data_IF_879104336113
#
_entry.id   IF_879104336113
#
_cell.length_a   1.000
_cell.length_b   1.000
_cell.length_c   1.000
_cell.angle_alpha   90.00
_cell.angle_beta   90.00
_cell.angle_gamma   90.00
#
_symmetry.space_group_name_H-M   'P 1'
#
loop_
_entity.id
_entity.type
_entity.pdbx_description
1 polymer ?
#
# COMPACT_ATOMS: atom_id res chain seq x y z
N UNK A 1 5.92 -2.57 -30.84
CA UNK A 1 5.12 -2.48 -31.67
C UNK A 1 3.82 -1.97 -31.49
N UNK A 2 2.87 -0.77 -31.56
CA UNK A 2 1.57 -1.21 -31.47
C UNK A 2 0.57 -2.03 -31.65
N UNK A 3 0.12 -2.89 -30.89
CA UNK A 3 -1.32 -3.97 -31.16
C UNK A 3 -2.68 -3.39 -31.02
N UNK A 4 -3.31 -3.26 -32.14
CA UNK A 4 -4.78 -2.39 -32.19
C UNK A 4 -6.13 -3.72 -31.99
N UNK A 5 -6.86 -3.38 -31.51
CA UNK A 5 -8.08 -4.30 -31.80
C UNK A 5 -8.31 -4.59 -32.74
N UNK A 6 -8.78 -5.95 -33.47
CA UNK A 6 -9.47 -6.09 -35.09
C UNK A 6 -11.11 -5.69 -34.70
N UNK A 7 -11.18 -4.59 -35.42
CA UNK A 7 -12.57 -4.63 -35.93
C UNK A 7 -13.25 -5.78 -36.89
N UNK A 8 -14.68 -5.69 -37.04
CA UNK A 8 -15.30 -6.10 -38.48
C UNK A 8 -15.12 -5.70 -39.56
N UNK A 9 -15.00 -4.54 -39.52
CA UNK A 9 -14.59 -3.84 -41.00
C UNK A 9 -12.95 -4.43 -41.54
N UNK A 10 -12.28 -4.87 -40.53
CA UNK A 10 -10.53 -4.97 -40.27
C UNK A 10 -10.72 -6.45 -41.38
N UNK A 11 -11.54 -7.11 -40.47
CA UNK A 11 -12.20 -8.67 -40.81
C UNK A 11 -12.60 -8.74 -42.47
N UNK A 12 -13.44 -8.29 -42.41
CA UNK A 12 -14.45 -7.97 -43.67
C UNK A 12 -13.40 -7.74 -44.37
N UNK A 13 -12.30 -6.56 -44.61
CA UNK A 13 -11.29 -6.44 -45.29
C UNK A 13 -10.13 -7.00 -45.76
N UNK A 14 -9.86 -8.43 -44.57
CA UNK A 14 -8.93 -9.46 -44.59
C UNK A 14 -9.20 -10.48 -45.55
N UNK A 15 -10.78 -10.78 -45.29
CA UNK A 15 -11.43 -11.96 -46.10
C UNK A 15 -11.75 -11.22 -47.51
N UNK A 16 -11.52 -10.14 -48.08
CA UNK A 16 -11.64 -9.56 -49.29
C UNK A 16 -10.45 -10.01 -50.01
N UNK A 17 -9.06 -10.33 -49.52
CA UNK A 17 -7.87 -10.57 -49.76
C UNK A 17 -8.00 -12.16 -49.90
N UNK A 18 -7.76 -12.95 -51.87
CA UNK A 18 -7.01 -14.14 -51.42
C UNK A 18 -5.82 -14.89 -50.22
N UNK A 19 -5.91 -16.13 -49.87
CA UNK A 19 -4.75 -16.88 -48.95
C UNK A 19 -3.35 -16.46 -49.60
N UNK A 20 -2.97 -15.99 -50.63
CA UNK A 20 -1.73 -16.10 -51.54
C UNK A 20 -1.12 -14.81 -50.93
N UNK A 21 -1.50 -13.86 -51.19
CA UNK A 21 -1.58 -12.76 -51.21
C UNK A 21 -1.38 -11.88 -49.70
N UNK A 22 -2.18 -12.55 -48.70
CA UNK A 22 -2.44 -12.40 -47.85
C UNK A 22 -0.51 -13.11 -46.98
N UNK A 23 0.04 -13.69 -47.31
CA UNK A 23 1.51 -14.65 -46.69
C UNK A 23 2.49 -13.79 -47.75
N UNK A 24 2.23 -12.82 -48.67
CA UNK A 24 3.21 -12.07 -49.39
C UNK A 24 3.40 -10.66 -48.95
N UNK A 25 1.83 -10.62 -47.83
CA UNK A 25 2.01 -9.27 -47.24
C UNK A 25 2.37 -9.39 -45.20
N UNK A 26 2.26 -10.22 -45.40
CA UNK A 26 2.65 -10.85 -43.56
C UNK A 26 1.72 -10.48 -42.86
N UNK A 27 0.40 -10.93 -43.71
CA UNK A 27 -0.97 -10.91 -42.72
C UNK A 27 -1.20 -11.61 -42.25
N UNK A 28 -1.97 -11.89 -41.21
CA UNK A 28 -2.31 -13.15 -40.02
C UNK A 28 -3.27 -13.79 -41.25
N UNK A 29 -3.34 -15.34 -40.86
CA UNK A 29 -4.04 -15.84 -41.50
C UNK A 29 -5.47 -16.17 -41.30
N UNK A 30 -5.58 -15.93 -39.63
CA UNK A 30 -6.95 -15.99 -39.59
C UNK A 30 -7.24 -14.91 -38.64
N UNK A 31 -7.41 -13.87 -38.08
CA UNK A 31 -8.03 -12.73 -37.28
C UNK A 31 -9.24 -13.04 -36.31
N UNK A 32 -9.10 -13.26 -35.08
CA UNK A 32 -10.47 -13.34 -34.10
C UNK A 32 -10.71 -11.97 -34.06
N UNK A 33 -12.32 -11.68 -33.87
CA UNK A 33 -13.07 -10.52 -33.41
C UNK A 33 -12.54 -10.01 -32.25
N UNK A 34 -12.08 -8.89 -32.29
CA UNK A 34 -11.58 -8.17 -31.07
C UNK A 34 -9.64 -8.98 -30.66
N UNK A 35 -9.55 -9.50 -32.04
CA UNK A 35 -8.09 -9.65 -31.44
C UNK A 35 -6.85 -8.52 -31.75
N UNK A 36 -5.49 -9.25 -31.89
CA UNK A 36 -4.45 -8.63 -31.86
C UNK A 36 -4.38 -8.19 -33.14
N UNK A 37 -4.40 -7.13 -33.56
CA UNK A 37 -3.20 -6.96 -34.99
C UNK A 37 -2.44 -5.58 -35.12
N UNK A 38 -0.87 -5.60 -35.64
CA UNK A 38 -0.55 -4.74 -35.44
C UNK A 38 -0.38 -3.68 -36.33
N UNK A 39 -0.33 -2.42 -36.07
CA UNK A 39 -0.62 -1.13 -37.09
C UNK A 39 0.26 -1.38 -38.24
N UNK A 40 1.53 -1.77 -38.44
CA UNK A 40 2.04 -2.14 -39.86
C UNK A 40 1.52 -2.78 -40.85
N UNK A 41 0.54 -4.40 -39.88
CA UNK A 41 -0.18 -4.81 -40.55
C UNK A 41 -1.32 -4.40 -41.51
N UNK A 42 -1.91 -2.91 -40.77
CA UNK A 42 -2.67 -2.46 -40.98
C UNK A 42 -2.53 -1.18 -42.28
N UNK A 43 -1.60 -0.73 -42.14
CA UNK A 43 -0.83 -0.38 -43.06
C UNK A 43 -0.71 -0.70 -44.52
N UNK A 44 0.16 -1.90 -44.35
CA UNK A 44 0.34 -2.61 -45.95
C UNK A 44 -1.42 -2.78 -46.49
N UNK A 45 -2.03 -3.03 -45.75
CA UNK A 45 -3.61 -3.44 -46.49
C UNK A 45 -4.26 -2.94 -46.65
N UNK A 46 -4.11 -1.28 -46.06
CA UNK A 46 -4.44 -0.01 -46.14
C UNK A 46 -4.21 0.28 -48.02
N UNK A 47 -2.70 0.20 -47.84
CA UNK A 47 -2.04 0.37 -48.90
C UNK A 47 -2.25 -0.55 -50.21
N UNK A 48 -2.64 -1.98 -49.82
CA UNK A 48 -3.66 -3.10 -50.98
C UNK A 48 -4.50 -2.24 -51.59
N UNK A 49 -5.20 -2.43 -50.39
CA UNK A 49 -6.80 -2.04 -51.24
C UNK A 49 -6.99 -0.53 -51.64
N UNK A 50 -6.28 0.72 -51.55
CA UNK A 50 -5.79 1.79 -52.41
C UNK A 50 -5.21 1.26 -53.78
N UNK A 51 -5.07 0.78 -54.01
CA UNK A 51 -4.12 0.23 -55.14
C UNK A 51 -5.36 -0.15 -56.37
N UNK A 52 -6.69 -0.52 -55.66
CA UNK A 52 -7.75 -1.62 -56.24
C UNK A 52 -8.23 -0.38 -56.90
N UNK A 53 -8.61 -0.51 -58.35
CA UNK A 53 -9.44 0.65 -58.77
C UNK A 53 -11.36 1.03 -58.38
N UNK A 54 -11.67 -0.14 -57.79
CA UNK A 54 -12.98 -0.17 -57.39
C UNK A 54 -13.06 1.35 -55.98
N UNK A 55 -12.24 1.25 -55.17
CA UNK A 55 -12.40 2.02 -53.71
C UNK A 55 -12.08 3.71 -54.49
N UNK A 56 -11.27 3.86 -55.96
CA UNK A 56 -10.72 4.99 -55.59
C UNK A 56 -11.38 5.98 -56.54
N UNK A 57 -12.91 5.97 -56.50
CA UNK A 57 -13.71 6.75 -57.45
C UNK A 57 -14.20 7.98 -57.02
N UNK A 58 -14.39 7.99 -55.74
CA UNK A 58 -15.33 9.06 -54.66
C UNK A 58 -14.01 10.29 -54.12
N UNK A 59 -13.86 11.40 -54.54
CA UNK A 59 -13.70 12.34 -54.23
C UNK A 59 -13.85 13.24 -53.47
N UNK A 60 -12.66 13.99 -52.61
CA UNK A 60 -12.41 15.41 -51.92
C UNK A 60 -12.85 14.94 -50.30
N UNK A 61 -14.20 14.33 -49.71
CA UNK A 61 -14.48 14.44 -48.53
C UNK A 61 -14.47 13.11 -47.30
N UNK A 62 -13.93 11.93 -48.37
CA UNK A 62 -14.09 10.69 -48.03
C UNK A 62 -13.11 10.36 -47.08
N UNK A 63 -13.15 9.91 -46.15
CA UNK A 63 -11.77 9.10 -45.00
C UNK A 63 -10.70 8.12 -45.94
N UNK A 64 -9.59 8.30 -45.92
CA UNK A 64 -8.69 7.70 -46.38
C UNK A 64 -9.01 5.85 -46.09
N UNK A 65 -8.77 5.22 -46.82
CA UNK A 65 -8.64 3.67 -46.60
C UNK A 65 -8.54 3.33 -45.15
N UNK A 66 -7.57 3.84 -44.76
CA UNK A 66 -6.59 3.80 -43.61
C UNK A 66 -7.63 4.37 -42.40
N UNK A 67 -7.98 5.79 -42.59
CA UNK A 67 -9.28 6.03 -41.86
C UNK A 67 -10.48 5.40 -41.60
N UNK A 68 -10.91 4.41 -42.28
CA UNK A 68 -12.18 3.97 -42.20
C UNK A 68 -11.69 2.44 -41.43
N UNK A 69 -10.66 1.95 -41.92
CA UNK A 69 -10.12 0.79 -40.85
C UNK A 69 -9.57 0.88 -39.48
N UNK A 70 -8.91 2.52 -39.12
CA UNK A 70 -8.99 2.80 -37.50
C UNK A 70 -10.09 3.05 -37.28
N UNK A 71 -11.03 3.25 -37.86
CA UNK A 71 -12.44 4.05 -37.28
C UNK A 71 -13.02 2.77 -35.80
N UNK A 72 -13.08 2.93 -34.90
CA UNK A 72 -12.95 2.33 -33.69
C UNK A 72 -12.23 1.07 -33.25
N UNK A 73 -11.17 1.33 -33.67
CA UNK A 73 -10.06 0.61 -33.38
C UNK A 73 -9.35 1.35 -32.03
N UNK A 74 -9.10 0.14 -30.89
CA UNK A 74 -8.63 0.35 -29.68
C UNK A 74 -7.03 -0.39 -29.39
N UNK A 75 -6.19 0.50 -28.82
CA UNK A 75 -4.93 0.12 -28.41
C UNK A 75 -5.47 -1.43 -27.69
N UNK A 76 -4.83 -2.85 -28.11
CA UNK A 76 -4.82 -3.80 -27.34
C UNK A 76 -3.88 -3.98 -26.26
N UNK A 77 -5.00 -4.17 -25.07
CA UNK A 77 -4.27 -4.43 -24.34
C UNK A 77 -4.15 -6.06 -23.86
N UNK A 78 -2.89 -6.75 -23.62
CA UNK A 78 -3.55 -8.29 -22.79
C UNK A 78 -4.18 -8.14 -21.62
N UNK A 79 -5.04 -9.29 -21.65
CA UNK A 79 -5.59 -9.86 -20.35
C UNK A 79 -4.49 -9.80 -19.26
N UNK A 80 -4.57 -9.24 -18.30
CA UNK A 80 -3.69 -9.45 -17.07
C UNK A 80 -3.58 -10.73 -17.10
N UNK A 81 -1.93 -11.48 -16.57
CA UNK A 81 -1.78 -12.34 -16.36
C UNK A 81 -2.65 -13.14 -15.24
N UNK A 82 -2.94 -14.61 -15.50
CA UNK A 82 -3.71 -15.20 -14.28
C UNK A 82 -2.99 -15.03 -13.02
N UNK A 83 -3.76 -14.51 -12.04
CA UNK A 83 -3.63 -14.38 -10.84
C UNK A 83 -2.62 -15.78 -10.33
N UNK A 84 -1.53 -15.90 -9.47
CA UNK A 84 -1.06 -16.80 -9.04
C UNK A 84 -2.04 -17.57 -8.18
N UNK A 85 -2.28 -18.95 -8.17
CA UNK A 85 -2.56 -19.71 -7.06
C UNK A 85 -2.55 -19.76 -5.57
N UNK A 86 -3.04 -19.80 -4.22
CA UNK A 86 -2.66 -18.51 -2.95
C UNK A 86 -1.74 -19.88 -2.31
N UNK A 87 -0.75 -19.23 -2.18
CA UNK A 87 0.36 -20.55 -1.58
C UNK A 87 -0.54 -21.33 -0.29
N UNK A 88 0.08 -22.79 0.16
CA UNK A 88 -0.56 -23.08 0.91
C UNK A 88 -0.79 -22.84 2.86
N UNK A 89 0.92 -22.10 2.66
CA UNK A 89 0.80 -21.66 4.13
C UNK A 89 -0.70 -19.87 3.94
N UNK A 90 -0.83 -19.62 3.19
CA UNK A 90 -1.62 -18.39 3.03
C UNK A 90 -3.35 -19.01 3.87
N UNK A 91 -3.55 -20.32 2.97
CA UNK A 91 -4.38 -20.88 2.94
C UNK A 91 -4.76 -21.13 5.01
N UNK A 92 -3.94 -21.62 4.93
CA UNK A 92 -3.71 -22.53 6.59
C UNK A 92 -3.74 -21.50 7.73
N UNK A 93 -3.17 -19.86 7.01
CA UNK A 93 -3.13 -18.88 7.59
C UNK A 93 -4.77 -18.18 7.99
N UNK A 94 -5.31 -18.35 6.65
CA UNK A 94 -6.45 -17.78 6.40
C UNK A 94 -7.84 -18.95 7.10
N UNK A 95 -8.07 -20.03 6.84
CA UNK A 95 -8.59 -21.02 7.88
C UNK A 95 -8.56 -20.59 9.50
N UNK A 96 -7.40 -20.91 9.80
CA UNK A 96 -7.42 -19.75 11.47
C UNK A 96 -7.59 -19.01 11.78
N UNK A 97 -8.01 -17.36 10.86
CA UNK A 97 -8.53 -16.75 11.26
C UNK A 97 -9.78 -16.61 11.54
N UNK A 98 -10.53 -17.70 10.13
CA UNK A 98 -12.09 -17.68 10.05
C UNK A 98 -12.41 -18.26 11.20
N UNK A 99 -11.73 -19.81 11.49
CA UNK A 99 -12.17 -20.42 12.80
C UNK A 99 -12.32 -19.84 14.11
N UNK A 100 -11.22 -18.91 14.33
CA UNK A 100 -11.16 -17.96 15.66
C UNK A 100 -12.08 -17.01 15.55
N UNK A 101 -12.50 -16.54 14.59
CA UNK A 101 -13.78 -15.25 14.10
C UNK A 101 -15.13 -16.44 14.40
N UNK A 102 -15.13 -17.33 14.00
CA UNK A 102 -16.49 -18.70 14.16
C UNK A 102 -16.59 -18.64 15.73
N UNK A 103 -15.23 -19.21 16.58
CA UNK A 103 -15.42 -19.40 17.24
C UNK A 103 -15.30 -17.88 18.39
N UNK A 104 -15.31 -16.86 18.33
CA UNK A 104 -15.73 -15.83 18.95
C UNK A 104 -17.37 -15.55 18.60
N UNK A 105 -17.73 -15.77 17.41
CA UNK A 105 -19.12 -15.47 17.47
C UNK A 105 -19.95 -16.71 17.61
N UNK A 106 -19.35 -17.92 17.89
CA UNK A 106 -20.07 -18.70 19.29
C UNK A 106 -20.02 -18.39 20.78
N UNK A 107 -19.31 -17.95 20.87
CA UNK A 107 -18.79 -17.81 22.06
C UNK A 107 -19.58 -16.69 23.08
N UNK A 108 -19.93 -15.39 21.38
CA UNK A 108 -21.37 -14.63 21.72
C UNK A 108 -22.13 -14.77 22.00
N UNK A 109 -23.23 -16.13 20.98
CA UNK A 109 -23.79 -16.46 21.38
C UNK A 109 -24.09 -17.42 22.92
N UNK A 110 -23.53 -17.84 23.33
CA UNK A 110 -23.41 -18.81 24.37
C UNK A 110 -23.27 -17.78 25.41
N UNK A 111 -22.79 -16.80 25.43
CA UNK A 111 -22.84 -15.44 26.58
C UNK A 111 -23.28 -14.15 26.19
N UNK A 112 -24.22 -13.60 26.23
CA UNK A 112 -24.34 -12.34 25.43
C UNK A 112 -23.91 -11.38 26.00
N UNK A 113 -22.98 -11.53 27.50
CA UNK A 113 -22.47 -10.22 27.77
C UNK A 113 -20.90 -11.07 27.42
N UNK A 114 -20.45 -11.66 26.55
CA UNK A 114 -18.97 -11.73 26.11
C UNK A 114 -18.68 -10.85 24.90
N UNK A 115 -17.93 -9.64 25.95
CA UNK A 115 -17.33 -8.82 25.07
C UNK A 115 -16.03 -9.23 24.44
N UNK A 116 -15.54 -9.23 23.42
CA UNK A 116 -14.35 -9.57 23.38
C UNK A 116 -13.32 -8.30 23.41
N UNK A 117 -12.38 -8.17 24.66
CA UNK A 117 -11.60 -7.71 24.82
C UNK A 117 -10.49 -7.01 23.73
N UNK A 118 -10.80 -5.88 23.06
CA UNK A 118 -10.48 -4.99 21.89
C UNK A 118 -8.93 -4.68 22.06
N UNK A 119 -8.56 -5.12 23.57
CA UNK A 119 -7.22 -4.91 23.96
C UNK A 119 -6.06 -6.00 23.29
N UNK A 120 -6.99 -7.40 23.30
CA UNK A 120 -6.28 -8.74 23.16
C UNK A 120 -6.29 -8.97 21.33
N UNK A 121 -7.39 -8.84 20.78
CA UNK A 121 -7.51 -8.57 19.64
C UNK A 121 -6.57 -9.08 18.20
N UNK A 122 -5.42 -7.30 18.41
CA UNK A 122 -4.23 -7.66 17.82
C UNK A 122 -3.02 -7.88 18.90
N UNK A 123 -3.30 -8.36 19.95
CA UNK A 123 -2.40 -8.82 20.78
C UNK A 123 -2.06 -10.59 21.13
N UNK A 124 -3.43 -11.62 21.20
CA UNK A 124 -2.91 -12.56 21.39
C UNK A 124 -2.26 -13.11 20.50
N UNK A 125 -1.44 -13.33 19.04
CA UNK A 125 -0.61 -13.38 18.31
C UNK A 125 0.42 -13.14 18.59
N UNK A 126 0.69 -11.47 18.90
CA UNK A 126 1.92 -11.32 19.17
C UNK A 126 2.30 -10.79 20.31
N UNK A 127 1.61 -9.92 21.48
CA UNK A 127 1.44 -9.70 22.82
C UNK A 127 1.69 -10.88 23.93
N UNK A 128 1.40 -11.83 23.70
CA UNK A 128 1.76 -13.11 24.51
C UNK A 128 3.37 -13.69 24.79
N UNK A 129 3.82 -13.35 23.25
CA UNK A 129 5.02 -13.82 23.03
C UNK A 129 5.72 -12.71 23.44
N UNK A 130 5.57 -11.38 22.73
CA UNK A 130 5.61 -10.07 22.62
C UNK A 130 5.81 -9.28 23.51
N UNK A 131 5.13 -9.51 25.07
CA UNK A 131 5.06 -8.93 26.13
C UNK A 131 5.45 -9.31 27.13
N UNK A 132 5.42 -10.53 27.08
CA UNK A 132 6.66 -11.73 27.77
C UNK A 132 7.98 -11.93 27.57
N UNK A 133 8.40 -11.37 26.03
CA UNK A 133 9.41 -11.50 25.59
C UNK A 133 10.41 -9.76 25.54
N UNK A 134 9.23 -8.81 25.83
CA UNK A 134 9.96 -7.70 25.80
C UNK A 134 10.12 -7.26 27.37
N UNK A 135 9.35 -8.00 28.07
CA UNK A 135 9.71 -8.24 29.20
C UNK A 135 10.85 -9.45 29.99
N UNK A 136 10.86 -10.51 29.08
CA UNK A 136 12.41 -11.48 29.56
C UNK A 136 13.50 -10.66 28.44
N UNK A 137 12.99 -10.05 27.59
CA UNK A 137 14.94 -9.53 26.44
C UNK A 137 15.20 -7.87 27.59
N UNK A 138 13.94 -7.18 27.85
CA UNK A 138 14.39 -6.37 28.90
C UNK A 138 15.36 -6.73 30.02
N UNK A 139 14.93 -7.70 30.68
CA UNK A 139 15.55 -8.24 32.20
C UNK A 139 16.52 -8.89 31.94
N UNK A 140 16.81 -9.80 30.58
CA UNK A 140 17.80 -10.45 30.52
C UNK A 140 19.02 -9.87 30.04
N UNK A 141 18.69 -8.79 28.95
CA UNK A 141 19.00 -7.27 28.54
C UNK A 141 19.95 -6.67 30.03
N UNK A 142 19.49 -6.08 30.97
CA UNK A 142 20.08 -5.53 31.95
C UNK A 142 20.58 -6.73 32.83
N UNK A 143 20.53 -8.14 33.18
CA UNK A 143 21.25 -8.73 33.94
C UNK A 143 22.37 -9.14 33.28
N UNK A 144 22.09 -9.27 31.64
CA UNK A 144 23.74 -9.66 30.70
C UNK A 144 24.66 -8.29 30.88
N UNK A 145 23.93 -7.35 30.99
CA UNK A 145 24.58 -5.77 30.88
C UNK A 145 25.54 -5.21 32.60
N UNK A 146 24.81 -5.95 33.45
CA UNK A 146 25.33 -6.18 34.88
C UNK A 146 26.35 -6.89 34.94
N UNK A 147 25.84 -7.98 34.71
CA UNK A 147 26.97 -9.44 34.49
C UNK A 147 28.69 -9.24 33.99
N UNK A 148 28.28 -8.61 32.64
CA UNK A 148 29.37 -8.47 31.80
C UNK A 148 30.16 -7.17 32.32
N UNK A 149 29.73 -6.12 32.38
CA UNK A 149 29.79 -4.75 33.35
C UNK A 149 30.63 -4.71 34.49
N UNK A 150 29.69 -5.48 35.42
CA UNK A 150 30.75 -6.01 36.76
C UNK A 150 32.16 -7.24 36.84
N UNK A 151 31.76 -7.77 35.69
CA UNK A 151 32.73 -8.98 35.92
C UNK A 151 34.37 -8.14 34.82
N UNK A 152 34.02 -7.32 34.35
CA UNK A 152 34.66 -6.38 33.21
C UNK A 152 35.66 -5.78 33.91
N UNK A 153 34.76 -4.48 35.01
CA UNK A 153 35.68 -4.13 36.38
C UNK A 153 36.68 -5.00 37.18
N UNK A 154 35.69 -6.05 37.53
CA UNK A 154 36.31 -7.09 38.55
C UNK A 154 38.16 -7.73 37.38
N UNK A 155 37.51 -7.83 36.45
CA UNK A 155 38.92 -8.31 35.38
C UNK A 155 39.80 -7.57 35.15
N UNK A 156 39.53 -6.34 34.79
CA UNK A 156 40.72 -5.34 34.71
C UNK A 156 40.94 -4.51 36.22
N UNK A 157 40.29 -4.97 37.35
CA UNK A 157 40.93 -4.83 38.71
C UNK A 157 41.77 -5.51 39.21
N UNK A 158 42.00 -7.17 38.64
CA UNK A 158 42.54 -8.26 38.50
C UNK A 158 43.81 -7.99 37.71
N UNK A 159 43.72 -7.80 36.67
CA UNK A 159 44.74 -7.71 35.61
C UNK A 159 45.52 -6.97 35.33
N UNK A 160 45.15 -5.52 35.73
CA UNK A 160 45.97 -4.23 35.88
C UNK A 160 46.19 -4.10 37.45
N UNK A 161 47.75 -3.37 37.20
CA UNK A 161 48.30 -3.62 38.90
C UNK A 161 47.32 -2.08 39.59
N UNK A 162 46.38 -2.33 40.28
CA UNK A 162 45.52 -1.05 40.88
C UNK A 162 46.80 -0.64 42.34
N UNK A 163 46.53 0.22 42.17
CA UNK A 163 47.19 0.97 43.76
C UNK A 163 46.96 0.35 44.99
N UNK A 164 47.75 0.61 45.75
CA UNK A 164 47.80 -0.66 47.05
C UNK A 164 46.80 -0.35 48.05
N UNK A 165 45.70 0.68 48.37
CA UNK A 165 44.39 1.27 48.68
C UNK A 165 43.48 -0.25 48.36
N UNK A 166 43.76 -0.25 46.68
CA UNK A 166 42.77 -1.03 45.99
C UNK A 166 43.20 -2.48 45.68
N UNK A 167 43.93 -2.91 46.70
CA UNK A 167 44.60 -4.29 46.40
C UNK A 167 43.79 -5.58 47.06
N UNK A 168 42.96 -5.13 48.16
CA UNK A 168 41.65 -6.37 48.55
C UNK A 168 41.36 -6.43 47.91
N UNK A 169 40.52 -7.88 47.79
CA UNK A 169 39.75 -8.51 46.95
C UNK A 169 38.32 -8.51 46.80
N UNK A 170 37.94 -8.28 48.55
CA UNK A 170 36.69 -7.47 48.93
C UNK A 170 36.53 -6.14 47.89
N UNK A 171 37.57 -5.33 47.95
CA UNK A 171 37.37 -4.06 47.48
C UNK A 171 36.93 -3.89 45.94
N UNK A 172 37.68 -4.80 45.22
CA UNK A 172 37.70 -4.89 43.93
C UNK A 172 36.15 -5.20 43.73
N UNK A 173 35.63 -7.01 44.14
CA UNK A 173 34.29 -6.92 44.02
C UNK A 173 33.46 -6.13 44.02
N UNK A 174 33.63 -5.10 45.41
CA UNK A 174 32.70 -4.28 45.72
C UNK A 174 32.54 -3.13 44.51
N UNK A 175 33.65 -2.68 43.83
CA UNK A 175 33.69 -1.46 43.29
C UNK A 175 32.90 -2.34 41.35
N UNK A 176 33.05 -3.53 41.55
CA UNK A 176 32.56 -4.24 40.45
C UNK A 176 30.90 -4.50 40.39
N UNK A 177 30.42 -4.54 41.71
CA UNK A 177 28.91 -4.50 42.32
C UNK A 177 28.44 -3.32 41.94
N UNK A 178 29.15 -2.12 42.21
CA UNK A 178 28.63 -0.88 42.07
C UNK A 178 28.80 -0.21 41.08
N UNK A 179 29.44 -0.57 40.06
CA UNK A 179 29.63 -0.38 38.67
C UNK A 179 28.77 -1.07 37.85
N UNK A 180 28.25 -2.02 38.04
CA UNK A 180 27.04 -3.72 37.52
C UNK A 180 25.69 -2.72 38.46
N UNK A 181 25.58 -2.09 38.99
CA UNK A 181 24.27 -1.35 39.69
C UNK A 181 23.95 -0.39 39.10
N UNK A 182 25.22 0.90 39.17
CA UNK A 182 24.96 1.79 38.12
C UNK A 182 24.79 1.67 36.91
N UNK A 183 25.00 0.70 36.19
CA UNK A 183 24.40 0.02 35.22
C UNK A 183 23.35 -0.37 34.60
N UNK A 184 22.80 -1.06 35.70
CA UNK A 184 21.08 -1.22 36.11
C UNK A 184 20.08 -0.03 36.51
N UNK A 185 20.49 0.96 36.69
CA UNK A 185 20.19 2.15 36.93
C UNK A 185 19.93 3.01 35.82
N UNK A 186 21.32 2.92 35.32
CA UNK A 186 21.04 3.74 34.11
C UNK A 186 19.80 3.12 32.75
N UNK A 187 20.12 2.19 32.54
CA UNK A 187 19.30 1.33 31.98
C UNK A 187 17.32 1.35 31.96
N UNK A 188 17.90 1.07 33.02
CA UNK A 188 15.93 1.53 33.89
C UNK A 188 15.59 2.55 33.38
N UNK A 189 16.37 3.60 34.13
CA UNK A 189 15.95 5.14 33.39
C UNK A 189 16.06 5.58 32.09
N UNK A 190 16.08 4.58 31.07
CA UNK A 190 16.51 4.85 29.93
C UNK A 190 14.99 4.44 29.52
N UNK A 191 14.55 3.54 29.95
CA UNK A 191 13.18 2.95 29.61
C UNK A 191 12.34 3.42 30.31
N UNK A 192 12.48 4.01 31.12
CA UNK A 192 11.26 4.96 32.07
C UNK A 192 11.42 6.16 31.09
N UNK A 193 12.06 6.54 30.98
CA UNK A 193 12.57 7.89 29.67
C UNK A 193 11.82 8.13 28.39
N UNK A 194 11.91 6.67 27.97
CA UNK A 194 11.46 6.05 26.59
C UNK A 194 10.08 5.70 26.74
N UNK A 195 9.11 4.94 27.78
CA UNK A 195 8.02 5.27 28.31
C UNK A 195 7.26 6.67 28.42
N UNK A 196 7.57 7.48 29.22
CA UNK A 196 7.25 8.54 29.01
C UNK A 196 6.92 9.55 27.84
N UNK A 197 8.03 9.16 26.69
CA UNK A 197 7.90 9.89 25.08
C UNK A 197 6.75 9.26 24.52
N UNK A 198 6.72 7.97 24.84
CA UNK A 198 5.61 7.19 23.73
C UNK A 198 4.58 7.58 24.62
N UNK A 199 4.04 7.30 25.85
CA UNK A 199 3.11 8.20 26.76
C UNK A 199 2.58 9.75 26.23
N UNK A 200 3.80 10.70 26.27
CA UNK A 200 3.29 12.37 25.44
C UNK A 200 2.71 12.62 23.80
N UNK A 201 3.44 11.06 23.14
CA UNK A 201 3.12 11.25 21.35
C UNK A 201 1.48 10.56 21.85
N UNK A 202 1.15 9.47 22.56
CA UNK A 202 0.08 9.06 22.30
C UNK A 202 -1.19 9.84 22.56
N UNK A 203 -0.51 10.81 23.84
CA UNK A 203 -1.52 12.14 24.61
C UNK A 203 -1.86 13.01 23.53
N UNK A 204 -1.20 13.34 22.97
CA UNK A 204 -0.91 14.61 22.05
C UNK A 204 -1.75 13.85 20.01
N UNK A 205 -1.70 12.94 20.25
CA UNK A 205 -2.75 12.10 19.18
C UNK A 205 -3.74 11.98 19.73
N UNK A 206 -4.30 11.72 20.77
CA UNK A 206 -5.65 11.52 21.34
C UNK A 206 -6.69 12.44 21.32
N UNK A 207 -5.33 13.66 21.84
CA UNK A 207 -5.71 15.44 21.66
C UNK A 207 -6.23 15.72 20.34
N UNK A 208 -5.83 15.30 19.24
CA UNK A 208 -6.58 15.13 17.42
C UNK A 208 -7.69 13.90 17.41
N UNK A 209 -8.92 14.52 18.02
CA UNK A 209 -10.06 13.98 17.23
C UNK A 209 -10.38 14.01 16.20
N UNK A 210 -10.57 13.21 15.40
CA UNK A 210 -10.64 13.77 13.73
C UNK A 210 -12.37 13.64 13.92
N UNK A 211 -12.52 14.89 13.68
CA UNK A 211 -14.04 14.85 13.24
C UNK A 211 -15.13 14.37 11.89
N UNK A 212 -15.10 13.05 11.82
CA UNK A 212 -15.84 12.43 10.50
C UNK A 212 -17.13 12.99 10.67
N UNK A 213 -17.49 13.84 9.82
CA UNK A 213 -18.41 14.22 9.00
C UNK A 213 -19.21 13.42 8.32
N UNK A 214 -20.34 12.64 8.47
CA UNK A 214 -20.88 11.32 7.95
C UNK A 214 -21.90 11.97 6.16
N UNK A 215 -21.08 12.54 5.61
CA UNK A 215 -22.91 12.91 4.40
C UNK A 215 -23.00 11.35 3.95
N UNK A 216 -24.62 11.85 3.95
CA UNK A 216 -25.59 10.79 3.67
C UNK A 216 -25.43 10.49 2.53
N UNK A 217 -26.01 9.43 2.09
CA UNK A 217 -26.12 9.10 0.89
C UNK A 217 -26.81 10.30 -0.25
N UNK A 218 -26.04 10.60 -1.27
CA UNK A 218 -26.79 11.53 -2.33
C UNK A 218 -27.49 10.91 -2.91
N UNK A 219 -28.53 10.75 -3.48
CA UNK A 219 -29.93 9.85 -3.65
C UNK A 219 -31.00 10.86 -4.58
N UNK A 220 -31.44 11.09 -5.89
CA UNK A 220 -31.17 11.68 -6.59
C UNK A 220 -33.29 12.90 -6.45
N UNK A 221 -32.74 14.32 -6.57
CA UNK A 221 -34.06 14.91 -7.50
C UNK A 221 -35.13 14.97 -6.49
N UNK A 222 -35.19 16.17 -6.33
CA UNK A 222 -36.25 17.28 -6.55
C UNK A 222 -36.54 18.50 -6.19
N UNK A 223 -37.44 19.30 -6.77
CA UNK A 223 -37.36 21.10 -6.75
C UNK A 223 -37.17 21.90 -5.77
N UNK A 224 -36.84 22.78 -5.75
CA UNK A 224 -37.42 24.65 -5.18
C UNK A 224 -36.99 24.78 -3.96
N UNK A 225 -36.38 26.47 -4.15
CA UNK A 225 -36.61 27.03 -3.21
C UNK A 225 -35.02 27.93 -2.89
N UNK A 226 -35.22 29.02 -3.48
CA UNK A 226 -34.88 30.36 -2.79
C UNK A 226 -33.57 30.62 -2.44
N UNK A 227 -32.62 31.16 -2.73
CA UNK A 227 -31.52 32.49 -2.77
C UNK A 227 -30.97 32.45 -0.64
N UNK A 228 -30.26 32.96 -1.41
CA UNK A 228 -28.94 33.61 -1.04
C UNK A 228 -27.94 34.20 -1.29
N UNK A 229 -26.95 35.01 -2.07
CA UNK A 229 -25.71 34.97 -2.58
C UNK A 229 -25.21 35.69 -1.65
N UNK A 230 -24.08 35.38 -1.12
CA UNK A 230 -22.50 35.93 -0.49
C UNK A 230 -21.55 35.34 -1.01
N UNK A 231 -21.28 36.26 -2.00
CA UNK A 231 -19.75 36.46 -2.58
C UNK A 231 -18.84 36.71 -1.37
N UNK A 232 -17.94 35.74 -1.02
CA UNK A 232 -16.54 35.83 -0.66
C UNK A 232 -15.20 35.30 -1.90
N UNK A 233 -14.05 36.34 -1.87
CA UNK A 233 -12.99 36.13 -2.30
C UNK A 233 -12.83 34.80 -2.92
N UNK A 234 -12.12 35.13 -4.19
CA UNK A 234 -11.36 33.66 -4.90
C UNK A 234 -10.02 33.20 -4.05
N UNK A 235 -10.19 32.10 -3.69
CA UNK A 235 -8.78 31.43 -3.48
C UNK A 235 -9.18 30.08 -4.23
N UNK A 236 -8.87 29.72 -6.04
CA UNK A 236 -8.20 28.67 -6.67
C UNK A 236 -8.24 27.39 -5.66
N UNK A 237 -9.21 26.85 -5.16
CA UNK A 237 -9.22 25.31 -4.62
C UNK A 237 -8.98 24.34 -6.06
N UNK A 238 -7.92 23.65 -5.40
CA UNK A 238 -7.84 21.73 -6.79
C UNK A 238 -8.74 21.19 -6.27
N UNK A 239 -9.80 20.80 -6.52
CA UNK A 239 -10.46 20.06 -6.24
C UNK A 239 -9.99 18.40 -6.95
N UNK A 240 -9.40 17.61 -6.19
CA UNK A 240 -9.10 16.25 -6.34
C UNK A 240 -9.87 15.24 -5.43
N UNK A 241 -10.54 14.85 -6.45
CA UNK A 241 -11.89 13.27 -5.88
C UNK A 241 -11.30 12.21 -6.39
N UNK A 242 -10.88 11.48 -4.70
CA UNK A 242 -10.73 10.03 -4.92
C UNK A 242 -11.89 9.33 -4.48
N UNK A 243 -12.19 8.15 -5.41
CA UNK A 243 -13.05 7.12 -5.31
C UNK A 243 -12.51 6.01 -4.54
N UNK A 244 -13.16 6.11 -2.83
CA UNK A 244 -12.28 4.61 -2.38
C UNK A 244 -13.27 3.47 -2.84
N UNK A 245 -12.48 2.32 -2.95
CA UNK A 245 -12.96 1.01 -3.15
C UNK A 245 -14.71 0.21 -2.63
N UNK A 246 -15.45 0.91 -1.58
CA UNK A 246 -16.23 0.60 -1.14
C UNK A 246 -17.77 2.16 -1.49
N UNK A 247 -17.46 3.20 -2.50
CA UNK A 247 -18.14 4.20 -3.41
C UNK A 247 -18.21 5.47 -2.00
N UNK A 248 -17.29 5.08 -0.95
CA UNK A 248 -17.35 6.27 -0.29
C UNK A 248 -16.06 7.62 -0.65
N UNK A 249 -16.93 8.52 -0.85
CA UNK A 249 -16.40 9.54 -0.94
C UNK A 249 -15.61 10.39 -0.31
N UNK A 250 -14.05 10.79 -0.02
CA UNK A 250 -13.39 10.90 0.95
C UNK A 250 -12.57 12.39 0.80
N UNK A 251 -13.26 13.52 1.54
CA UNK A 251 -12.62 15.02 1.57
C UNK A 251 -11.34 14.99 2.08
N UNK A 252 -10.20 14.61 1.60
CA UNK A 252 -8.61 15.00 1.98
C UNK A 252 -8.64 16.24 2.26
N UNK A 253 -8.74 17.64 2.90
CA UNK A 253 -8.81 18.92 2.49
C UNK A 253 -6.97 18.66 3.23
N UNK A 254 -6.10 18.78 2.28
CA UNK A 254 -4.31 18.92 2.46
C UNK A 254 -4.38 20.12 2.81
N UNK A 255 -4.41 21.23 3.84
CA UNK A 255 -3.89 22.69 3.56
C UNK A 255 -2.21 22.34 3.12
N UNK A 256 -1.83 23.36 1.95
CA UNK A 256 -0.25 23.59 2.05
C UNK A 256 0.53 23.66 3.03
N UNK A 257 1.21 23.14 3.50
CA UNK A 257 1.99 23.16 4.31
C UNK A 257 2.87 24.57 3.87
N UNK A 258 3.10 25.75 4.35
CA UNK A 258 3.87 26.99 3.96
C UNK A 258 5.80 26.47 4.33
N UNK A 259 6.44 26.47 2.98
CA UNK A 259 7.41 26.46 3.55
C UNK A 259 8.43 27.82 2.91
N UNK A 260 9.01 28.82 3.79
CA UNK A 260 9.60 29.89 4.07
C UNK A 260 9.48 30.99 3.68
N UNK A 261 10.01 32.23 4.12
CA UNK A 261 11.47 32.40 4.72
C UNK A 261 10.99 33.96 4.53
N UNK A 262 11.87 34.23 5.56
CA UNK A 262 12.67 35.93 5.58
C UNK A 262 11.57 36.88 6.11
N UNK A 263 12.26 38.30 7.11
CA UNK A 263 12.55 39.41 7.22
C UNK A 263 11.37 40.13 8.27
N UNK A 264 11.80 40.10 9.23
CA UNK A 264 12.12 41.44 10.19
C UNK A 264 12.49 40.72 11.66
#
# INVERSE_FOLDING_TARGET
MVQLIATERIIDALEAIPLQQREELDLPATLEIQGPISHEQLIRLASHLQQNPALSKDTSHTPTVLGSLLCGTKVYVPPPPKKPEPTPEYLASKARLLALTEQESYNRLLNPTYQPNIHDAYATQASGLEEDTLTISLVTSIFISVLVSGFSVYAALTRFPAPAMMASEAVKVLLGLFAGVGVAVAESFLYWSYLGKVERARNKERRVRERKVVIGPVGESEEGGDGDGVEVGGVEKEEIWGKGVNGGVRRRVREKWEKGRDVD
#
